data_IF_149688884965
#
_entry.id   IF_149688884965
#
_cell.length_a   1.000
_cell.length_b   1.000
_cell.length_c   1.000
_cell.angle_alpha   90.00
_cell.angle_beta   90.00
_cell.angle_gamma   90.00
#
_symmetry.space_group_name_H-M   'P 1'
#
loop_
_entity.id
_entity.type
_entity.pdbx_description
1 polymer ?
#
# COMPACT_ATOMS: atom_id res chain seq x y z
N UNK A 1 27.06 7.57 19.58
CA UNK A 1 26.69 6.55 19.56
C UNK A 1 26.75 5.76 18.38
N UNK A 2 27.51 4.79 18.01
CA UNK A 2 27.68 4.42 16.34
C UNK A 2 26.49 3.27 16.01
N UNK A 3 25.75 3.49 15.54
CA UNK A 3 24.59 2.80 15.07
C UNK A 3 25.02 1.59 14.35
N UNK A 4 25.61 0.36 15.16
CA UNK A 4 25.80 -0.90 14.41
C UNK A 4 24.14 -1.58 13.21
N UNK A 5 24.66 -0.97 11.66
CA UNK A 5 23.76 -1.75 11.15
C UNK A 5 24.05 -3.39 10.65
N UNK A 6 22.58 -3.53 11.37
CA UNK A 6 22.84 -5.37 11.51
C UNK A 6 22.75 -5.44 9.14
N UNK A 7 24.00 -6.43 9.30
CA UNK A 7 23.78 -6.38 7.79
C UNK A 7 23.31 -7.45 7.27
N UNK A 8 22.06 -7.93 7.74
CA UNK A 8 20.78 -8.84 7.44
C UNK A 8 19.91 -8.04 5.92
N UNK A 9 19.72 -6.93 6.40
CA UNK A 9 18.61 -6.60 5.21
C UNK A 9 19.34 -5.70 3.88
N UNK A 10 20.22 -6.68 3.49
CA UNK A 10 21.07 -6.72 2.12
C UNK A 10 20.63 -8.38 1.60
N UNK A 11 19.72 -7.42 0.54
CA UNK A 11 19.56 -8.26 -0.95
C UNK A 11 17.96 -8.48 -0.67
N UNK A 12 17.15 -7.64 -0.56
CA UNK A 12 15.79 -7.66 -1.35
C UNK A 12 16.89 -7.89 -3.01
N UNK A 13 16.45 -9.13 -3.58
CA UNK A 13 16.49 -9.57 -4.68
C UNK A 13 15.68 -8.27 -5.63
N UNK A 14 16.05 -7.37 -6.22
CA UNK A 14 15.47 -6.55 -7.35
C UNK A 14 14.85 -7.53 -8.07
N UNK A 15 13.81 -8.14 -8.42
CA UNK A 15 13.76 -9.10 -9.59
C UNK A 15 13.50 -7.92 -10.16
N UNK A 16 14.41 -7.33 -10.96
CA UNK A 16 14.20 -6.68 -12.02
C UNK A 16 12.86 -6.57 -13.23
N UNK A 17 11.75 -6.36 -12.94
CA UNK A 17 10.90 -5.92 -13.73
C UNK A 17 11.47 -4.79 -14.23
N UNK A 18 12.54 -4.58 -15.25
CA UNK A 18 12.97 -3.24 -15.68
C UNK A 18 11.62 -2.89 -16.79
N UNK A 19 11.58 -1.65 -16.76
CA UNK A 19 10.29 -1.05 -17.77
C UNK A 19 10.24 -2.32 -19.05
N UNK A 20 11.03 -3.02 -19.62
CA UNK A 20 10.43 -3.90 -20.76
C UNK A 20 9.35 -4.92 -19.72
N UNK A 21 9.37 -5.84 -19.01
CA UNK A 21 8.69 -6.38 -17.98
C UNK A 21 7.32 -6.10 -17.87
N UNK A 22 7.16 -4.74 -17.06
CA UNK A 22 5.82 -3.93 -17.12
C UNK A 22 5.25 -3.40 -18.41
N UNK A 23 5.99 -2.68 -19.65
CA UNK A 23 5.69 -2.85 -20.95
C UNK A 23 4.35 -4.27 -21.00
N UNK A 24 5.11 -5.35 -21.47
CA UNK A 24 4.56 -6.79 -22.27
C UNK A 24 4.15 -6.66 -20.70
N UNK A 25 3.71 -7.07 -19.65
CA UNK A 25 2.83 -7.25 -18.52
C UNK A 25 1.32 -6.27 -19.22
N UNK A 26 1.63 -4.92 -19.25
CA UNK A 26 0.50 -4.04 -19.84
C UNK A 26 -0.46 -4.34 -21.17
N UNK A 27 0.99 -4.71 -21.59
CA UNK A 27 0.34 -4.76 -23.51
C UNK A 27 0.13 -6.03 -24.07
N UNK A 28 0.41 -7.29 -23.33
CA UNK A 28 0.36 -8.73 -23.89
C UNK A 28 0.70 -9.51 -22.70
N UNK A 29 -0.50 -10.17 -21.96
CA UNK A 29 -0.96 -11.45 -22.02
C UNK A 29 -2.22 -11.56 -22.80
N UNK A 30 -2.28 -11.98 -23.72
CA UNK A 30 -3.40 -12.60 -24.54
C UNK A 30 -4.09 -13.59 -23.53
N UNK A 31 -5.33 -13.51 -23.12
CA UNK A 31 -6.43 -14.48 -22.16
C UNK A 31 -5.35 -15.33 -21.18
N UNK A 32 -5.76 -14.63 -19.89
CA UNK A 32 -5.73 -15.70 -18.63
C UNK A 32 -7.06 -15.71 -18.12
N UNK A 33 -7.18 -16.74 -18.21
CA UNK A 33 -8.57 -17.35 -17.63
C UNK A 33 -9.05 -16.56 -16.18
N UNK A 34 -10.32 -16.46 -15.65
CA UNK A 34 -11.11 -16.05 -14.83
C UNK A 34 -9.92 -16.54 -13.53
N UNK A 35 -8.85 -16.58 -13.14
CA UNK A 35 -7.71 -17.32 -12.22
C UNK A 35 -7.20 -16.23 -11.83
N UNK A 36 -6.62 -14.90 -12.05
CA UNK A 36 -5.41 -14.25 -11.83
C UNK A 36 -6.05 -13.02 -11.07
N UNK A 37 -7.05 -12.96 -10.41
CA UNK A 37 -7.33 -12.12 -9.44
C UNK A 37 -6.96 -12.19 -8.18
N UNK A 38 -6.85 -13.04 -7.63
CA UNK A 38 -6.15 -13.73 -6.47
C UNK A 38 -4.51 -13.04 -6.00
N UNK A 39 -5.11 -12.25 -5.08
CA UNK A 39 -3.50 -11.49 -4.43
C UNK A 39 -2.90 -13.03 -4.03
N UNK A 40 -1.62 -12.81 -4.13
CA UNK A 40 -0.52 -14.18 -3.69
C UNK A 40 0.21 -13.47 -2.36
N UNK A 41 0.74 -13.69 -1.42
CA UNK A 41 1.75 -13.33 -0.27
C UNK A 41 3.20 -13.74 -1.18
N UNK A 42 3.55 -12.36 -0.63
CA UNK A 42 5.58 -12.34 -1.55
C UNK A 42 6.35 -11.89 -0.24
N UNK A 43 6.74 -13.30 0.46
CA UNK A 43 8.11 -12.96 1.32
C UNK A 43 9.41 -13.20 0.63
N UNK A 44 10.29 -11.83 0.42
CA UNK A 44 11.11 -11.74 0.21
C UNK A 44 12.09 -12.85 0.72
N UNK A 45 13.37 -14.00 0.13
CA UNK A 45 13.94 -15.15 0.37
C UNK A 45 14.71 -14.30 1.75
N UNK A 46 14.67 -15.10 2.69
CA UNK A 46 15.53 -14.78 4.06
C UNK A 46 15.09 -13.07 4.99
N UNK A 47 13.72 -12.99 4.62
CA UNK A 47 13.14 -11.96 5.35
C UNK A 47 12.63 -12.44 6.49
N UNK A 48 12.24 -11.68 7.68
CA UNK A 48 11.79 -12.07 8.71
C UNK A 48 10.62 -10.88 8.36
N UNK A 49 9.33 -11.68 8.02
CA UNK A 49 8.38 -11.34 8.21
C UNK A 49 7.38 -12.63 8.58
N UNK A 50 5.93 -12.23 9.28
CA UNK A 50 4.73 -13.08 9.91
C UNK A 50 4.22 -13.65 9.37
N UNK A 51 4.43 -13.28 7.23
CA UNK A 51 3.47 -14.39 6.36
C UNK A 51 4.43 -15.03 5.91
N UNK A 52 6.21 -15.17 6.46
CA UNK A 52 6.90 -16.29 5.26
C UNK A 52 6.81 -17.20 5.22
N UNK A 53 5.88 -18.20 5.87
CA UNK A 53 5.75 -19.45 5.85
C UNK A 53 4.30 -19.38 4.62
N UNK A 54 3.48 -18.51 3.91
CA UNK A 54 2.75 -18.28 3.09
C UNK A 54 2.90 -17.80 2.04
N UNK A 55 4.23 -17.69 1.64
CA UNK A 55 5.40 -17.25 0.30
C UNK A 55 4.30 -18.68 -0.91
N UNK A 56 3.99 -17.19 -1.98
CA UNK A 56 2.71 -18.04 -3.10
C UNK A 56 1.54 -18.27 -2.72
N UNK A 57 1.27 -18.85 -1.22
CA UNK A 57 0.03 -18.64 -1.03
C UNK A 57 -1.20 -17.36 -0.98
N UNK A 58 -2.55 -17.60 -1.66
CA UNK A 58 -3.37 -16.88 -1.45
C UNK A 58 -3.35 -15.53 -0.64
N UNK A 59 -3.63 -14.47 -0.53
CA UNK A 59 -4.23 -13.85 0.43
C UNK A 59 -5.20 -14.51 1.08
N UNK A 60 -5.82 -14.18 2.43
CA UNK A 60 -6.91 -14.40 3.12
C UNK A 60 -7.41 -13.35 4.08
N UNK A 61 -8.70 -12.93 4.03
CA UNK A 61 -8.88 -11.51 5.49
C UNK A 61 -8.49 -12.61 6.32
N UNK A 62 -9.00 -13.26 6.78
CA UNK A 62 -8.71 -14.54 8.02
C UNK A 62 -7.55 -14.13 8.78
N UNK A 63 -6.35 -14.37 7.59
CA UNK A 63 -4.90 -14.36 8.44
C UNK A 63 -4.45 -13.16 8.58
N UNK A 64 -4.94 -11.77 7.91
CA UNK A 64 -4.38 -10.46 8.01
C UNK A 64 -5.46 -10.12 9.60
N UNK A 65 -6.71 -10.39 10.03
CA UNK A 65 -7.31 -10.33 11.21
C UNK A 65 -6.63 -11.41 12.07
N UNK A 66 -5.89 -12.13 11.93
CA UNK A 66 -5.31 -13.29 12.88
C UNK A 66 -4.18 -12.64 13.52
N UNK A 67 -3.46 -11.85 12.20
CA UNK A 67 -2.09 -11.06 12.85
C UNK A 67 -2.46 -10.11 13.52
N UNK A 68 -3.33 -9.34 13.21
CA UNK A 68 -3.82 -7.77 13.50
C UNK A 68 -3.91 -8.06 15.10
N UNK A 69 -5.04 -9.44 15.57
CA UNK A 69 -4.85 -9.96 16.90
C UNK A 69 -3.76 -9.84 17.74
N UNK A 70 -2.51 -9.73 17.01
CA UNK A 70 -0.93 -9.76 17.83
C UNK A 70 -0.46 -8.61 18.27
N UNK A 71 -1.26 -7.56 17.36
CA UNK A 71 -0.49 -6.13 17.30
C UNK A 71 -1.45 -5.26 18.52
N UNK A 72 -0.63 -4.07 18.96
CA UNK A 72 -1.03 -3.40 20.19
C UNK A 72 -2.19 -2.33 19.65
N UNK A 73 -1.60 -2.03 18.31
CA UNK A 73 -2.59 -1.42 17.63
C UNK A 73 -4.20 -2.06 16.73
N UNK A 74 -3.61 -3.14 16.77
CA UNK A 74 -5.23 -3.74 15.76
C UNK A 74 -4.94 -4.00 13.82
N UNK A 75 -4.19 -3.26 13.72
CA UNK A 75 -3.15 -3.03 12.56
C UNK A 75 -2.17 -4.12 12.09
N UNK A 76 -3.11 -5.18 10.63
CA UNK A 76 -1.44 -6.06 10.11
C UNK A 76 -1.38 -5.59 8.62
N UNK A 77 0.00 -5.78 8.42
CA UNK A 77 -0.20 -5.79 6.51
C UNK A 77 0.92 -6.71 6.19
N UNK A 78 0.79 -7.18 4.63
CA UNK A 78 2.11 -8.07 4.04
C UNK A 78 2.27 -7.44 2.50
N UNK A 79 2.96 -7.78 2.36
CA UNK A 79 3.55 -7.99 0.81
C UNK A 79 2.78 -8.93 -0.01
N UNK A 80 2.72 -8.15 -1.34
CA UNK A 80 1.76 -9.41 -2.31
C UNK A 80 2.29 -9.35 -3.81
N UNK A 81 1.31 -9.98 -4.56
CA UNK A 81 1.82 -10.07 -5.91
C UNK A 81 0.18 -10.29 -6.56
N UNK A 82 0.39 -9.25 -7.38
CA UNK A 82 -1.54 -9.56 -7.75
C UNK A 82 -1.33 -9.31 -9.43
N UNK A 83 -0.85 -10.22 -10.20
CA UNK A 83 -0.52 -10.77 -11.57
C UNK A 83 0.81 -10.80 -11.55
N UNK A 84 1.60 -10.12 -10.83
CA UNK A 84 3.16 -9.50 -10.91
C UNK A 84 3.49 -8.61 -10.62
N UNK A 85 1.73 -7.76 -10.12
CA UNK A 85 1.98 -6.29 -9.49
C UNK A 85 2.63 -6.05 -8.37
N UNK A 86 3.53 -5.77 -7.76
CA UNK A 86 3.46 -5.56 -6.12
C UNK A 86 2.59 -5.14 -5.05
N UNK A 87 2.33 -5.52 -4.44
CA UNK A 87 0.77 -4.62 -3.66
C UNK A 87 1.22 -5.16 -2.21
N UNK A 88 0.46 -3.76 -1.35
CA UNK A 88 0.58 -4.14 -0.02
C UNK A 88 -1.16 -3.78 0.49
N UNK A 89 -1.17 -5.43 0.93
CA UNK A 89 -2.86 -5.49 1.58
C UNK A 89 -2.84 -5.22 2.79
N UNK A 90 -3.33 -4.37 3.60
CA UNK A 90 -3.28 -3.48 4.77
C UNK A 90 -4.89 -3.90 5.32
N UNK A 91 -4.73 -4.51 6.75
CA UNK A 91 -6.18 -4.23 7.65
C UNK A 91 -5.85 -3.46 8.10
N UNK A 92 -7.05 -2.50 8.93
CA UNK A 92 -7.00 -1.72 9.96
C UNK A 92 -8.36 -1.86 10.46
N UNK A 93 -8.37 -1.96 11.72
CA UNK A 93 -9.53 -1.59 12.61
C UNK A 93 -10.42 -0.89 12.48
N UNK A 94 -11.18 -0.47 11.52
CA UNK A 94 -11.86 0.79 10.70
C UNK A 94 -13.21 0.78 11.35
N UNK A 95 -14.01 0.00 11.31
CA UNK A 95 -15.80 -0.37 11.77
C UNK A 95 -15.41 -0.77 12.73
N UNK A 96 -14.96 -0.80 13.80
CA UNK A 96 -14.54 -0.76 15.62
C UNK A 96 -14.01 0.49 15.80
N UNK A 97 -13.13 1.38 15.15
CA UNK A 97 -12.89 2.24 15.69
C UNK A 97 -13.07 3.95 14.97
N UNK A 98 -14.06 3.51 14.27
CA UNK A 98 -14.62 4.48 12.97
C UNK A 98 -15.34 5.78 13.92
N UNK A 99 -16.39 5.04 14.85
CA UNK A 99 -17.05 5.96 15.88
C UNK A 99 -16.48 6.48 17.05
N UNK A 100 -15.23 6.37 17.19
CA UNK A 100 -14.24 6.86 18.65
C UNK A 100 -13.84 7.76 18.33
N UNK A 101 -13.36 8.71 19.02
CA UNK A 101 -12.99 9.77 19.51
C UNK A 101 -10.99 9.36 18.90
N UNK A 102 -10.79 10.39 18.18
CA UNK A 102 -9.59 10.51 17.40
C UNK A 102 -8.04 10.57 17.77
N UNK A 103 -7.83 9.52 18.70
CA UNK A 103 -7.22 9.54 19.66
C UNK A 103 -5.57 8.22 19.58
N UNK A 104 -4.63 8.43 20.42
CA UNK A 104 -3.86 7.29 20.10
C UNK A 104 -3.62 6.03 19.90
N UNK A 105 -3.76 4.66 19.29
CA UNK A 105 -3.89 3.76 19.13
C UNK A 105 -5.29 3.22 18.84
N UNK A 106 -5.93 3.90 18.73
CA UNK A 106 -7.08 3.52 18.02
C UNK A 106 -7.44 4.11 15.84
N UNK A 107 -6.31 3.22 15.41
CA UNK A 107 -5.93 3.81 14.27
C UNK A 107 -7.47 3.25 13.12
N UNK A 108 -8.11 4.17 12.22
CA UNK A 108 -9.26 4.10 10.99
C UNK A 108 -8.27 4.60 10.02
N UNK A 109 -9.71 4.45 8.85
CA UNK A 109 -9.08 4.99 7.43
C UNK A 109 -9.81 6.43 7.79
N UNK A 110 -8.95 7.72 7.50
CA UNK A 110 -9.00 8.93 7.65
C UNK A 110 -9.69 9.72 6.24
N UNK A 111 -10.25 10.13 5.50
CA UNK A 111 -10.09 10.93 4.79
C UNK A 111 -9.97 12.06 4.90
N UNK A 112 -9.21 12.71 3.68
CA UNK A 112 -8.54 13.91 3.88
C UNK A 112 -8.43 14.40 2.10
N UNK A 113 -8.19 16.29 2.33
CA UNK A 113 -8.10 17.03 1.01
C UNK A 113 -6.72 16.40 0.38
N UNK A 114 -6.45 16.25 -0.98
CA UNK A 114 -5.44 16.39 -1.45
C UNK A 114 -4.87 17.11 -2.56
N UNK A 115 -3.28 17.30 -2.19
CA UNK A 115 -3.12 18.74 -2.92
C UNK A 115 -1.31 18.47 -3.30
N UNK A 116 -1.15 19.03 -4.54
CA UNK A 116 0.55 18.92 -5.06
C UNK A 116 1.74 18.98 -4.20
N UNK A 117 2.54 19.00 -4.54
CA UNK A 117 4.13 19.69 -3.85
C UNK A 117 3.60 21.28 -3.67
N UNK A 118 3.04 21.98 -4.29
CA UNK A 118 3.61 23.67 -4.53
C UNK A 118 1.89 24.01 -3.57
N UNK A 119 1.05 22.75 -3.31
CA UNK A 119 0.57 23.17 -2.50
C UNK A 119 -1.21 23.87 -3.47
N UNK A 120 -1.14 23.33 -4.60
CA UNK A 120 -2.41 23.42 -5.06
C UNK A 120 -3.61 22.21 -5.32
N UNK A 121 -5.04 22.18 -4.67
CA UNK A 121 -5.94 21.58 -4.54
C UNK A 121 -6.14 20.71 -5.64
N UNK A 122 -6.02 19.14 -5.72
CA UNK A 122 -6.02 17.83 -6.53
C UNK A 122 -8.12 17.42 -6.66
N UNK A 123 -8.07 17.31 -5.22
CA UNK A 123 -9.59 16.57 -4.79
C UNK A 123 -9.35 15.87 -3.54
N UNK A 124 -10.17 15.21 -3.37
CA UNK A 124 -10.63 14.39 -1.58
C UNK A 124 -10.91 13.18 -2.03
N UNK A 125 -10.15 12.07 -0.55
CA UNK A 125 -10.47 11.27 -0.14
C UNK A 125 -11.90 10.93 -0.33
N UNK A 126 -12.55 11.53 0.25
CA UNK A 126 -14.33 11.51 0.05
C UNK A 126 -14.57 11.05 -0.86
N UNK A 127 -13.97 11.55 -2.33
CA UNK A 127 -14.91 11.11 -3.04
C UNK A 127 -14.70 9.97 -3.45
N UNK A 128 -14.25 9.02 -2.45
CA UNK A 128 -14.25 7.36 -2.85
C UNK A 128 -16.39 7.12 -2.57
N UNK A 129 -16.97 7.43 -1.51
CA UNK A 129 -18.13 7.65 -1.31
C UNK A 129 -18.93 7.92 -2.11
N UNK A 130 -18.85 9.64 -2.68
CA UNK A 130 -19.52 10.63 -2.80
C UNK A 130 -19.63 10.65 -4.68
N UNK A 131 -18.59 9.45 -5.41
CA UNK A 131 -18.61 9.19 -7.09
C UNK A 131 -18.70 8.17 -6.79
N UNK A 132 -20.03 8.14 -7.96
CA UNK A 132 -20.07 6.50 -8.71
C UNK A 132 -18.59 5.94 -9.41
N UNK A 133 -17.99 6.83 -9.95
CA UNK A 133 -16.76 6.44 -10.67
C UNK A 133 -15.36 5.90 -9.82
N UNK A 134 -15.90 6.57 -8.59
CA UNK A 134 -14.89 5.40 -7.12
C UNK A 134 -15.53 4.36 -6.65
N UNK A 135 -16.47 3.84 -6.67
CA UNK A 135 -17.61 3.47 -6.12
C UNK A 135 -16.59 1.70 -6.07
N UNK A 136 -15.69 1.09 -6.55
CA UNK A 136 -14.82 0.27 -6.75
C UNK A 136 -14.14 0.04 -5.23
N UNK A 137 -13.69 1.43 -5.27
CA UNK A 137 -12.58 1.50 -3.82
C UNK A 137 -13.11 1.86 -2.78
N UNK A 138 -14.93 1.50 -2.56
CA UNK A 138 -15.23 1.95 -1.11
C UNK A 138 -14.13 1.17 -0.21
N UNK A 139 -14.21 1.02 0.72
CA UNK A 139 -13.38 0.95 1.73
C UNK A 139 -14.69 -0.34 2.46
N UNK A 140 -14.93 -1.56 2.66
CA UNK A 140 -14.97 -2.64 3.19
C UNK A 140 -13.70 -3.66 3.82
N UNK A 141 -14.43 -4.54 4.62
CA UNK A 141 -13.91 -5.50 5.29
C UNK A 141 -12.82 -5.14 6.32
N UNK A 142 -12.62 -3.58 6.60
CA UNK A 142 -11.40 -3.11 7.46
C UNK A 142 -10.07 -3.15 6.55
N UNK A 143 -10.11 -3.24 4.65
CA UNK A 143 -9.33 -3.31 4.44
C UNK A 143 -8.91 -2.51 3.28
N UNK A 144 -7.64 -2.52 2.78
CA UNK A 144 -7.25 -1.19 1.39
C UNK A 144 -6.20 -2.39 1.05
N UNK A 145 -6.37 -2.44 -0.39
CA UNK A 145 -5.25 -2.74 -1.44
C UNK A 145 -4.22 -1.81 -1.84
N UNK A 146 -2.95 -2.08 -1.97
CA UNK A 146 -2.22 -0.62 -2.42
C UNK A 146 -1.23 -1.09 -3.16
N UNK A 147 -1.07 -0.49 -4.29
CA UNK A 147 -0.33 -0.29 -5.37
C UNK A 147 1.63 0.02 -4.98
N UNK A 148 2.10 -1.11 -4.91
CA UNK A 148 3.43 -1.01 -3.45
C UNK A 148 4.61 -0.46 -4.77
N UNK A 149 4.26 0.54 -4.80
CA UNK A 149 5.56 1.25 -6.09
C UNK A 149 5.76 2.31 -5.69
N UNK A 150 7.15 2.86 -4.63
CA UNK A 150 7.03 4.17 -4.18
C UNK A 150 7.24 5.34 -5.21
N UNK A 151 6.53 6.13 -5.18
CA UNK A 151 6.71 7.46 -5.97
C UNK A 151 8.02 7.81 -6.30
N UNK A 152 8.88 7.84 -5.60
CA UNK A 152 10.15 8.43 -5.72
C UNK A 152 10.98 8.05 -6.46
N UNK A 153 11.36 6.89 -6.60
CA UNK A 153 11.83 5.85 -7.47
C UNK A 153 12.06 4.43 -7.79
N UNK A 154 10.66 4.13 -7.55
CA UNK A 154 9.87 2.84 -8.24
C UNK A 154 10.66 1.57 -6.91
N UNK A 155 11.69 1.95 -5.89
CA UNK A 155 11.44 1.17 -5.01
C UNK A 155 9.72 0.20 -4.02
N UNK A 156 9.97 -0.99 -3.97
CA UNK A 156 8.88 -1.49 -2.96
C UNK A 156 9.23 -1.48 -1.74
N UNK A 157 8.21 -0.43 -1.25
CA UNK A 157 7.96 0.31 0.50
C UNK A 157 7.84 -1.23 0.59
N UNK A 158 7.84 -1.49 2.33
CA UNK A 158 7.37 -2.65 2.94
C UNK A 158 6.73 -2.21 4.40
N UNK A 159 5.66 -2.77 5.25
CA UNK A 159 5.32 -3.23 6.01
C UNK A 159 6.03 -3.74 7.19
N UNK A 160 6.37 -3.04 8.38
CA UNK A 160 7.63 -3.22 9.25
C UNK A 160 9.03 -4.51 9.23
N UNK A 161 9.34 -4.24 8.12
CA UNK A 161 10.46 -5.06 7.21
C UNK A 161 11.72 -4.30 7.96
N UNK A 162 11.51 -2.65 8.18
CA UNK A 162 12.76 -2.38 9.55
C UNK A 162 11.98 -2.21 10.43
N UNK A 163 12.84 -2.04 12.06
CA UNK A 163 12.67 -1.67 13.27
C UNK A 163 13.08 -0.40 13.66
N UNK A 164 12.46 0.47 13.37
CA UNK A 164 12.26 1.89 13.57
C UNK A 164 10.96 2.52 14.18
N UNK A 165 11.30 3.88 14.58
CA UNK A 165 10.18 4.47 14.94
C UNK A 165 8.92 4.73 14.41
N UNK A 166 9.41 4.77 12.54
CA UNK A 166 8.24 4.90 12.04
C UNK A 166 7.74 3.55 11.67
N UNK A 167 8.56 2.38 12.19
CA UNK A 167 7.34 1.41 11.78
C UNK A 167 6.72 0.22 13.18
N UNK A 168 7.37 0.81 13.78
CA UNK A 168 7.12 0.69 15.36
C UNK A 168 5.47 0.38 15.16
N UNK A 169 4.91 -0.49 15.92
CA UNK A 169 3.30 -1.27 16.62
C UNK A 169 2.92 -0.04 17.51
N UNK A 170 2.97 1.49 16.75
CA UNK A 170 1.80 2.06 17.42
C UNK A 170 0.95 3.33 16.02
N UNK A 171 0.06 4.24 16.77
CA UNK A 171 -0.33 4.76 15.73
C UNK A 171 -1.11 6.13 16.15
N UNK A 172 -0.70 7.33 14.95
CA UNK A 172 -1.08 8.23 15.70
C UNK A 172 -2.04 9.17 14.64
N UNK A 173 -3.24 9.50 14.82
CA UNK A 173 -4.16 10.31 13.53
C UNK A 173 -3.11 11.09 12.77
N UNK A 174 -4.05 11.51 11.82
CA UNK A 174 -4.04 13.05 10.53
C UNK A 174 -2.91 12.99 9.71
N UNK A 175 -2.24 11.50 9.96
CA UNK A 175 -1.28 10.90 8.94
C UNK A 175 -0.54 11.88 8.58
N UNK A 176 0.17 12.07 10.06
CA UNK A 176 1.51 12.87 10.48
C UNK A 176 2.81 11.88 10.32
N UNK A 177 3.88 12.41 10.49
CA UNK A 177 5.00 11.88 10.37
C UNK A 177 5.51 11.13 11.82
N UNK A 178 4.60 11.22 12.63
CA UNK A 178 5.03 11.10 13.97
C UNK A 178 3.88 9.49 14.02
N UNK A 179 4.51 8.72 14.98
CA UNK A 179 4.11 7.63 15.31
C UNK A 179 4.58 6.43 14.26
N UNK A 180 4.26 5.03 14.48
CA UNK A 180 4.89 3.86 13.50
C UNK A 180 3.61 3.57 12.38
N UNK A 181 3.53 2.39 12.14
CA UNK A 181 2.91 1.50 11.64
C UNK A 181 2.83 2.32 9.75
N UNK A 182 3.36 2.84 9.61
CA UNK A 182 3.89 3.52 8.24
C UNK A 182 4.37 2.43 7.11
N UNK A 183 4.08 2.40 6.14
CA UNK A 183 4.81 1.93 5.06
C UNK A 183 5.83 2.25 4.42
N UNK A 184 7.28 1.60 4.82
CA UNK A 184 8.54 2.21 4.70
C UNK A 184 9.25 2.25 3.48
N UNK A 185 9.66 2.80 2.70
CA UNK A 185 10.94 2.46 1.78
C UNK A 185 12.64 2.64 2.00
N UNK A 186 12.63 1.38 2.01
CA UNK A 186 14.32 1.64 2.63
C UNK A 186 15.16 2.41 1.82
N UNK A 187 15.21 2.34 0.45
CA UNK A 187 15.96 2.94 -0.20
C UNK A 187 16.32 4.33 -0.25
N UNK A 188 15.06 5.16 0.49
CA UNK A 188 15.60 6.67 0.65
C UNK A 188 14.79 7.03 2.13
N UNK A 189 13.98 6.32 2.61
CA UNK A 189 13.20 6.72 4.21
C UNK A 189 12.10 7.31 3.62
N UNK A 190 11.22 6.71 2.30
CA UNK A 190 9.54 7.64 2.21
C UNK A 190 8.41 6.79 3.46
N UNK A 191 8.37 7.63 3.97
CA UNK A 191 7.25 7.09 4.82
C UNK A 191 5.45 7.24 4.19
N UNK A 192 4.63 6.33 4.30
CA UNK A 192 3.19 6.29 3.97
C UNK A 192 2.40 6.27 4.83
N UNK A 193 1.21 6.97 5.55
CA UNK A 193 0.43 6.23 6.42
C UNK A 193 -1.16 5.40 5.46
N UNK A 194 -0.87 4.34 5.83
CA UNK A 194 -1.63 3.59 5.11
C UNK A 194 -3.58 3.94 5.46
N UNK A 195 -3.64 4.32 6.73
CA UNK A 195 -4.52 4.88 7.24
C UNK A 195 -5.37 6.38 6.79
N UNK A 196 -4.83 7.02 5.97
CA UNK A 196 -4.66 8.21 5.26
C UNK A 196 -5.22 7.99 4.06
N UNK A 197 -6.67 8.42 3.92
CA UNK A 197 -6.78 8.34 2.08
C UNK A 197 -7.17 10.10 1.37
N UNK A 198 -6.11 9.85 0.12
CA UNK A 198 -6.08 11.38 -0.21
C UNK A 198 -6.33 11.09 -1.93
N UNK A 199 -6.75 12.13 -2.39
CA UNK A 199 -6.50 12.07 -3.68
C UNK A 199 -5.05 12.89 -4.21
N UNK A 200 -4.53 11.89 -5.47
CA UNK A 200 -3.21 12.41 -5.48
C UNK A 200 -2.78 12.73 -6.83
N UNK A 201 -2.20 13.67 -7.31
CA UNK A 201 -1.76 13.87 -8.98
C UNK A 201 -0.25 12.98 -8.35
N UNK A 202 0.26 12.63 -9.77
CA UNK A 202 1.58 12.00 -10.20
C UNK A 202 1.85 11.86 -11.47
N UNK A 203 2.65 11.79 -12.08
CA UNK A 203 3.46 11.76 -13.84
C UNK A 203 3.56 10.37 -14.08
N UNK A 204 3.42 9.80 -15.21
CA UNK A 204 3.65 8.90 -15.84
C UNK A 204 5.36 9.26 -16.20
N UNK A 205 6.20 8.62 -15.84
CA UNK A 205 7.88 9.09 -16.15
C UNK A 205 8.19 9.17 -17.39
N UNK A 206 7.84 8.31 -18.06
CA UNK A 206 8.47 8.07 -19.95
C UNK A 206 7.40 8.90 -20.70
N UNK A 207 6.32 9.07 -20.50
CA UNK A 207 5.30 10.05 -21.24
C UNK A 207 5.12 11.36 -20.82
N UNK A 208 5.39 11.37 -19.47
CA UNK A 208 5.61 13.03 -18.87
C UNK A 208 3.64 13.30 -18.61
N UNK A 209 2.53 12.20 -18.89
CA UNK A 209 0.94 12.58 -18.59
C UNK A 209 0.90 12.32 -17.19
N UNK A 210 0.27 13.39 -16.31
CA UNK A 210 -0.34 13.43 -15.62
C UNK A 210 -1.79 12.94 -15.38
N UNK A 211 -1.81 12.16 -14.36
CA UNK A 211 -3.17 11.74 -13.90
C UNK A 211 -3.27 12.23 -12.75
N UNK A 212 -4.55 12.06 -12.29
CA UNK A 212 -5.18 11.67 -10.67
C UNK A 212 -5.47 10.25 -10.37
N UNK A 213 -5.38 10.15 -9.04
CA UNK A 213 -5.39 9.01 -8.80
C UNK A 213 -6.06 8.97 -6.77
N UNK A 214 -7.23 7.65 -6.22
CA UNK A 214 -6.69 7.90 -5.06
C UNK A 214 -6.24 7.05 -4.12
N UNK A 215 -5.13 7.75 -3.08
CA UNK A 215 -3.47 6.52 -2.64
C UNK A 215 -3.88 7.09 -0.98
N UNK A 216 -3.04 5.96 -0.57
CA UNK A 216 -2.59 6.48 0.74
C UNK A 216 -1.97 8.12 0.85
N UNK A 217 -1.89 8.31 1.97
CA UNK A 217 -0.54 9.56 2.13
C UNK A 217 0.70 9.55 2.46
N UNK A 218 1.05 10.08 1.69
CA UNK A 218 2.73 10.63 2.04
C UNK A 218 3.04 11.15 3.18
N UNK A 219 3.92 10.66 4.05
CA UNK A 219 3.98 11.41 5.10
C UNK A 219 5.25 11.55 5.68
N UNK A 220 6.46 11.45 4.83
CA UNK A 220 7.88 12.18 4.99
C UNK A 220 8.60 11.13 3.60
N UNK A 221 9.89 11.85 3.93
CA UNK A 221 10.83 11.54 2.71
C UNK A 221 10.60 12.15 1.69
N UNK A 222 11.80 11.62 0.69
CA UNK A 222 11.52 12.34 -0.87
C UNK A 222 10.98 12.05 -2.07
N UNK A 223 9.56 11.09 -1.44
CA UNK A 223 8.82 10.56 -2.66
C UNK A 223 7.74 12.09 -2.79
N UNK A 224 7.18 12.26 -3.92
CA UNK A 224 6.56 13.73 -4.19
C UNK A 224 5.16 13.47 -3.81
N UNK A 225 4.29 12.31 -3.42
CA UNK A 225 3.23 11.97 -3.42
C UNK A 225 3.12 10.54 -2.85
N UNK A 226 1.86 10.08 -1.99
CA UNK A 226 1.42 8.32 -1.67
C UNK A 226 1.25 7.53 -2.45
N UNK A 227 0.72 6.50 -2.35
CA UNK A 227 0.87 5.04 -3.30
C UNK A 227 -0.49 5.19 -3.42
N UNK A 228 -1.40 4.86 -4.87
CA UNK A 228 -2.01 4.47 -5.14
C UNK A 228 -2.64 2.89 -5.13
N UNK A 229 -4.18 3.21 -4.33
CA UNK A 229 -4.98 2.44 -4.13
C UNK A 229 -5.53 1.51 -5.40
N UNK A 230 -5.52 -0.20 -4.94
CA UNK A 230 -6.21 -0.95 -5.95
C UNK A 230 -7.45 -1.59 -4.85
N UNK A 231 -8.67 -1.26 -6.27
CA UNK A 231 -9.88 -1.84 -5.69
C UNK A 231 -10.01 -3.80 -5.78
N UNK A 232 -10.55 -4.00 -4.64
CA UNK A 232 -10.64 -5.67 -4.55
C UNK A 232 -11.90 -5.83 -4.07
N UNK A 233 -12.10 -7.26 -3.66
CA UNK A 233 -13.14 -7.94 -3.09
C UNK A 233 -12.83 -8.96 -2.41
N UNK A 234 -13.35 -9.67 -0.82
CA UNK A 234 -13.40 -10.34 -0.28
C UNK A 234 -14.61 -11.61 -1.12
N UNK A 235 -13.64 -12.57 -1.74
CA UNK A 235 -14.64 -13.59 -1.97
C UNK A 235 -14.68 -14.97 -1.38
N UNK A 236 -15.32 -15.14 -0.52
CA UNK A 236 -15.03 -15.76 0.95
C UNK A 236 -14.31 -15.64 2.14
N UNK A 237 -13.08 -15.87 1.90
CA UNK A 237 -11.68 -15.59 2.40
C UNK A 237 -11.01 -14.60 1.84
N UNK A 238 -10.97 -14.87 0.05
CA UNK A 238 -9.76 -14.71 -1.02
C UNK A 238 -10.21 -13.43 -0.93
N UNK A 239 -8.64 -12.90 -1.01
CA UNK A 239 -8.61 -11.27 -1.58
C UNK A 239 -8.12 -11.40 -2.99
N UNK A 240 -8.97 -10.64 -3.54
CA UNK A 240 -9.06 -10.74 -5.19
C UNK A 240 -9.12 -9.59 -5.75
N UNK A 241 -7.79 -8.45 -6.27
CA UNK A 241 -7.90 -7.25 -6.77
C UNK A 241 -8.65 -7.49 -8.35
N UNK A 242 -9.26 -6.47 -8.06
CA UNK A 242 -9.88 -5.88 -9.58
C UNK A 242 -8.87 -4.97 -10.77
N UNK A 243 -9.47 -5.24 -11.93
CA UNK A 243 -8.95 -4.63 -13.00
C UNK A 243 -8.95 -2.97 -13.31
N UNK A 244 -10.04 -2.29 -12.04
CA UNK A 244 -9.72 -1.14 -12.52
C UNK A 244 -9.12 -0.72 -12.31
N UNK A 245 -8.94 0.96 -12.76
CA UNK A 245 -7.94 2.19 -12.56
C UNK A 245 -6.45 1.52 -12.63
N UNK A 246 -6.27 0.64 -13.61
CA UNK A 246 -4.82 0.16 -14.13
C UNK A 246 -4.16 1.09 -14.50
N UNK A 247 -4.21 2.39 -14.73
CA UNK A 247 -3.43 3.37 -16.11
C UNK A 247 -2.99 4.14 -14.59
N UNK A 248 -3.43 4.01 -13.46
CA UNK A 248 -2.59 4.73 -12.62
C UNK A 248 -1.80 4.28 -11.76
N UNK A 249 -1.26 2.49 -12.21
CA UNK A 249 -0.32 2.11 -11.84
C UNK A 249 1.20 2.15 -12.83
N UNK A 250 0.85 3.19 -13.49
CA UNK A 250 2.06 3.24 -14.56
C UNK A 250 3.20 4.54 -14.46
N UNK A 251 3.07 4.68 -13.21
CA UNK A 251 4.18 5.64 -13.43
C UNK A 251 5.51 5.32 -12.99
N UNK A 252 5.68 4.06 -12.97
CA UNK A 252 7.14 3.54 -12.79
C UNK A 252 7.11 2.91 -14.16
N UNK A 253 6.80 2.87 -15.04
CA UNK A 253 6.89 2.51 -16.68
C UNK A 253 8.46 3.06 -17.02
#
# INVERSE_FOLDING_TARGET
MRLSFNTAAGLITMASLGSVGFASFLMGQSSSSDSDSAITFYAPKGSDVWYNSMDGQPMTHQSFAAEAANSDTGMSAAAGLWSGLPVIATYVPHQENSRKPLVENEPRFQFQDGFTSSGAYVGSGYEIDEKEEYASLSIHDNMIIIFSRCPHLCCIPGWQLVNNDFTADNWYPGGTDSGGNKLFCICHSSRYDPTVIEKNRNRNRSSGAEFDYIGIKRTGGPAPVGMPLIPFVVNGDLIEALPDFKDWYTFCA
#
